data_IF_231750536725
#
_entry.id   IF_231750536725
#
_cell.length_a   1.000
_cell.length_b   1.000
_cell.length_c   1.000
_cell.angle_alpha   90.00
_cell.angle_beta   90.00
_cell.angle_gamma   90.00
#
_symmetry.space_group_name_H-M   'P 1'
#
loop_
_entity.id
_entity.type
_entity.pdbx_description
1 polymer ?
#
# COMPACT_ATOMS: atom_id res chain seq x y z
N UNK A 1 -30.20 -18.77 52.63
CA UNK A 1 -30.48 -18.04 53.81
C UNK A 1 -29.06 -16.76 53.92
N UNK A 2 -29.76 -15.53 54.09
CA UNK A 2 -28.84 -14.49 53.69
C UNK A 2 -27.46 -14.54 53.00
N UNK A 3 -27.21 -13.90 51.97
CA UNK A 3 -27.00 -12.09 51.73
C UNK A 3 -25.74 -11.84 52.16
N UNK A 4 -25.20 -10.92 50.90
CA UNK A 4 -23.84 -10.06 51.33
C UNK A 4 -22.91 -10.49 51.92
N UNK A 5 -21.99 -10.36 50.31
CA UNK A 5 -20.52 -9.62 50.33
C UNK A 5 -20.78 -9.30 48.74
N UNK A 6 -21.06 -7.61 48.73
CA UNK A 6 -21.13 -7.17 47.64
C UNK A 6 -19.40 -6.99 47.26
N UNK A 7 -18.42 -7.68 46.35
CA UNK A 7 -17.12 -7.17 45.70
C UNK A 7 -17.63 -6.57 44.07
N UNK A 8 -18.20 -5.54 43.73
CA UNK A 8 -18.71 -4.71 43.01
C UNK A 8 -17.27 -4.17 42.45
N UNK A 9 -17.21 -4.19 41.04
CA UNK A 9 -16.55 -4.08 39.43
C UNK A 9 -15.32 -4.62 39.24
N UNK A 10 -15.19 -4.52 37.82
CA UNK A 10 -14.23 -4.90 37.42
C UNK A 10 -13.15 -6.46 37.31
N UNK A 11 -13.18 -6.80 35.81
CA UNK A 11 -12.87 -7.06 35.09
C UNK A 11 -13.62 -7.79 33.77
N UNK A 12 -14.79 -7.67 33.36
CA UNK A 12 -15.45 -7.97 32.12
C UNK A 12 -14.63 -7.00 31.46
N UNK A 13 -13.79 -7.39 29.96
CA UNK A 13 -13.16 -6.76 29.16
C UNK A 13 -12.17 -6.26 28.72
N UNK A 14 -10.97 -6.97 28.44
CA UNK A 14 -10.07 -7.28 27.75
C UNK A 14 -9.86 -8.02 26.69
N UNK A 15 -10.67 -7.97 26.11
CA UNK A 15 -10.96 -8.23 24.12
C UNK A 15 -10.21 -6.90 23.59
N UNK A 16 -9.44 -6.64 24.16
CA UNK A 16 -8.88 -5.14 22.86
C UNK A 16 -8.61 -5.56 21.50
N UNK A 17 -9.50 -5.03 20.71
CA UNK A 17 -9.97 -5.08 19.42
C UNK A 17 -8.84 -4.49 18.79
N UNK A 18 -7.78 -5.77 18.55
CA UNK A 18 -6.42 -5.36 17.29
C UNK A 18 -7.89 -4.76 15.98
N UNK A 19 -8.43 -4.13 15.85
CA UNK A 19 -8.40 -3.32 14.87
C UNK A 19 -7.19 -2.77 14.25
N UNK A 20 -6.87 -3.39 13.26
CA UNK A 20 -5.43 -3.14 12.53
C UNK A 20 -5.85 -2.00 12.04
N UNK A 21 -5.27 -0.84 12.47
CA UNK A 21 -4.69 0.87 12.38
C UNK A 21 -4.76 0.21 10.51
N UNK A 22 -5.86 0.87 9.68
CA UNK A 22 -5.97 0.58 8.28
C UNK A 22 -5.12 2.40 7.74
N UNK A 23 -3.95 2.03 7.60
CA UNK A 23 -3.01 3.50 7.79
C UNK A 23 -3.34 3.38 6.26
N UNK A 24 -4.01 4.63 5.42
CA UNK A 24 -4.08 5.13 4.17
C UNK A 24 -3.16 4.46 3.06
N UNK A 25 -3.17 3.70 1.83
CA UNK A 25 -1.87 2.89 1.73
C UNK A 25 -2.03 4.91 0.41
N UNK A 26 -0.60 4.64 0.13
CA UNK A 26 -0.06 5.60 -1.03
C UNK A 26 -0.71 5.17 -2.13
N UNK A 27 -1.66 6.88 -2.61
CA UNK A 27 -2.09 6.53 -3.92
C UNK A 27 -0.96 6.50 -5.14
N UNK A 28 -0.98 4.82 -5.07
CA UNK A 28 0.22 4.49 -6.29
C UNK A 28 -0.05 5.09 -7.61
N UNK A 29 -1.06 5.61 -8.35
CA UNK A 29 -1.39 6.61 -9.41
C UNK A 29 -0.54 7.56 -9.54
N UNK A 30 -1.13 8.09 -8.20
CA UNK A 30 -0.07 9.66 -7.91
C UNK A 30 1.61 9.86 -7.44
N UNK A 31 1.48 8.53 -7.12
CA UNK A 31 3.28 8.57 -7.34
C UNK A 31 3.73 7.91 -8.46
N UNK A 32 3.11 7.27 -9.61
CA UNK A 32 3.56 6.87 -10.91
C UNK A 32 3.20 7.99 -11.73
N UNK A 33 2.56 8.94 -11.90
CA UNK A 33 2.19 9.94 -12.16
C UNK A 33 3.44 11.07 -11.94
N UNK A 34 4.24 11.03 -10.76
CA UNK A 34 4.81 11.89 -10.02
C UNK A 34 6.67 11.43 -10.58
N UNK A 35 6.80 10.14 -10.64
CA UNK A 35 7.97 9.88 -10.73
C UNK A 35 8.82 9.27 -11.75
N UNK A 36 7.80 8.33 -12.87
CA UNK A 36 7.72 7.52 -13.89
C UNK A 36 7.48 8.75 -15.33
N UNK A 37 7.01 10.29 -14.87
CA UNK A 37 6.99 11.31 -15.94
C UNK A 37 8.21 12.28 -15.93
N UNK A 38 8.77 11.77 -15.03
CA UNK A 38 10.10 12.69 -14.84
C UNK A 38 11.13 12.54 -16.06
N UNK A 39 11.52 11.15 -16.88
CA UNK A 39 12.37 11.05 -17.94
C UNK A 39 11.50 10.98 -18.63
N UNK A 40 10.64 10.68 -19.14
CA UNK A 40 9.93 10.48 -20.03
C UNK A 40 8.33 10.51 -19.73
N UNK A 41 7.51 10.59 -21.03
CA UNK A 41 6.13 10.81 -20.79
C UNK A 41 5.30 9.48 -20.40
N UNK A 42 4.52 10.26 -19.22
CA UNK A 42 3.87 8.82 -18.40
C UNK A 42 2.78 7.95 -19.43
N UNK A 43 2.30 8.37 -20.67
CA UNK A 43 1.53 7.71 -21.76
C UNK A 43 2.30 5.90 -21.94
N UNK A 44 3.96 6.39 -21.77
CA UNK A 44 4.48 5.33 -22.20
C UNK A 44 4.23 3.87 -20.75
N UNK A 45 4.02 4.32 -20.22
CA UNK A 45 4.27 3.42 -18.95
C UNK A 45 2.39 2.95 -19.35
N UNK A 46 1.33 3.73 -19.35
CA UNK A 46 0.04 3.53 -19.52
C UNK A 46 -0.37 2.52 -20.29
N UNK A 47 0.55 2.98 -21.66
CA UNK A 47 -0.36 2.02 -22.84
C UNK A 47 0.84 0.40 -22.66
N UNK A 48 1.61 0.73 -21.73
CA UNK A 48 2.71 -1.20 -21.70
C UNK A 48 1.63 -1.80 -21.52
N UNK A 49 1.30 -3.54 -22.23
CA UNK A 49 1.06 -4.92 -21.57
C UNK A 49 2.04 -5.39 -21.25
N UNK A 50 1.67 -5.76 -19.39
CA UNK A 50 2.90 -6.26 -19.49
C UNK A 50 2.16 -7.29 -18.03
N UNK A 51 2.55 -8.33 -17.34
CA UNK A 51 2.43 -8.91 -16.52
C UNK A 51 2.98 -8.76 -15.36
N UNK A 52 2.63 -9.08 -14.61
CA UNK A 52 3.45 -9.03 -13.04
C UNK A 52 4.70 -8.81 -12.33
N UNK A 53 5.10 -10.23 -12.99
CA UNK A 53 6.82 -9.69 -13.08
C UNK A 53 7.66 -8.46 -13.89
N UNK A 54 6.92 -8.87 -15.09
CA UNK A 54 7.18 -7.66 -16.01
C UNK A 54 7.50 -6.20 -15.48
N UNK A 55 6.26 -5.92 -14.38
CA UNK A 55 6.16 -4.86 -14.04
C UNK A 55 6.81 -4.27 -12.86
N UNK A 56 7.39 -5.94 -11.91
CA UNK A 56 8.76 -5.76 -10.78
C UNK A 56 10.20 -5.17 -11.48
N UNK A 57 10.24 -6.16 -12.69
CA UNK A 57 11.37 -5.97 -13.33
C UNK A 57 11.70 -4.73 -14.01
N UNK A 58 10.20 -4.19 -14.34
CA UNK A 58 10.55 -2.28 -14.96
C UNK A 58 10.48 -1.23 -13.42
N UNK A 59 10.11 -2.06 -12.84
CA UNK A 59 10.02 -0.45 -11.40
C UNK A 59 11.76 -0.59 -11.04
N UNK A 60 12.04 -1.63 -10.95
CA UNK A 60 13.51 -1.77 -10.06
C UNK A 60 14.41 -1.12 -11.54
N UNK A 61 13.92 -1.74 -12.59
CA UNK A 61 15.33 -0.90 -13.97
C UNK A 61 14.93 0.56 -14.36
N UNK A 62 13.79 1.20 -13.97
CA UNK A 62 13.41 2.62 -13.49
C UNK A 62 14.30 3.61 -12.31
N UNK A 63 14.19 2.59 -11.17
CA UNK A 63 14.64 3.07 -9.60
C UNK A 63 16.02 3.22 -10.15
N UNK A 64 16.72 1.80 -10.92
CA UNK A 64 18.23 2.14 -11.14
C UNK A 64 18.61 3.33 -12.27
N UNK A 65 17.49 3.51 -12.74
CA UNK A 65 17.89 4.75 -13.81
C UNK A 65 17.61 6.29 -13.34
N UNK A 66 16.94 6.11 -12.33
CA UNK A 66 17.03 7.50 -11.06
C UNK A 66 15.44 7.68 -10.85
N UNK A 67 14.40 6.89 -11.35
CA UNK A 67 13.22 7.09 -10.97
C UNK A 67 12.73 7.12 -9.25
N UNK A 68 12.37 8.21 -8.65
CA UNK A 68 12.22 8.18 -7.17
C UNK A 68 11.03 7.94 -6.94
N UNK A 69 11.16 6.40 -6.03
CA UNK A 69 10.00 5.59 -5.37
C UNK A 69 10.64 5.00 -4.44
N UNK A 70 10.28 5.98 -3.31
CA UNK A 70 10.56 5.30 -1.82
C UNK A 70 10.29 4.00 -2.10
N UNK A 71 11.63 3.28 -0.68
CA UNK A 71 10.81 1.30 -0.71
C UNK A 71 9.58 1.58 -0.51
N UNK A 72 8.70 2.13 0.76
CA UNK A 72 7.52 1.99 1.59
C UNK A 72 6.50 2.63 0.04
N UNK A 73 6.66 3.40 -0.66
CA UNK A 73 5.72 3.51 -2.04
C UNK A 73 5.68 2.01 -2.92
N UNK A 74 6.52 1.65 -2.93
CA UNK A 74 7.32 0.50 -3.93
C UNK A 74 5.83 -0.18 -4.57
N UNK A 75 4.95 -1.45 -3.33
CA UNK A 75 4.12 -1.88 -3.31
C UNK A 75 2.33 -1.09 -4.09
N UNK A 76 2.69 0.15 -3.55
CA UNK A 76 1.27 0.72 -3.94
C UNK A 76 1.48 1.27 -5.35
N UNK A 77 2.42 2.03 -6.11
CA UNK A 77 2.87 1.80 -7.36
C UNK A 77 2.91 0.35 -8.51
N UNK A 78 3.44 -0.83 -7.83
CA UNK A 78 3.15 -1.78 -8.65
C UNK A 78 1.94 -2.20 -8.59
N UNK A 79 0.74 -2.14 -7.35
CA UNK A 79 -0.49 -2.63 -7.57
C UNK A 79 -0.82 -1.40 -8.64
N UNK A 80 -1.30 -0.33 -8.43
CA UNK A 80 -0.94 0.94 -9.76
C UNK A 80 -0.78 0.02 -10.86
N UNK A 81 0.56 -0.21 -11.53
CA UNK A 81 1.02 -0.67 -12.73
C UNK A 81 0.27 -2.17 -13.25
N UNK A 82 0.11 -2.64 -12.26
CA UNK A 82 -0.44 -4.25 -12.58
C UNK A 82 -2.16 -3.99 -12.78
N UNK A 83 -2.76 -2.59 -12.67
CA UNK A 83 -4.35 -2.07 -12.95
C UNK A 83 -4.14 -2.06 -14.74
N UNK A 84 -2.95 -1.58 -15.10
CA UNK A 84 -2.51 -1.26 -16.50
C UNK A 84 -2.89 -2.49 -17.44
N UNK A 85 -2.81 -3.94 -16.94
CA UNK A 85 -3.12 -4.94 -17.78
C UNK A 85 -4.79 -5.57 -18.56
N UNK A 86 -4.38 -4.67 -19.97
CA UNK A 86 -5.66 -5.03 -20.89
C UNK A 86 -5.44 -5.80 -22.09
#
# INVERSE_FOLDING_TARGET
MKRAFAVLVSSMFLCALSAGVAFAQPDGKAIADKACSKCHGIKKVESAKKNASEWEATLDRMIKKGAKVAPEERDAVLKYLNTLVF
#
